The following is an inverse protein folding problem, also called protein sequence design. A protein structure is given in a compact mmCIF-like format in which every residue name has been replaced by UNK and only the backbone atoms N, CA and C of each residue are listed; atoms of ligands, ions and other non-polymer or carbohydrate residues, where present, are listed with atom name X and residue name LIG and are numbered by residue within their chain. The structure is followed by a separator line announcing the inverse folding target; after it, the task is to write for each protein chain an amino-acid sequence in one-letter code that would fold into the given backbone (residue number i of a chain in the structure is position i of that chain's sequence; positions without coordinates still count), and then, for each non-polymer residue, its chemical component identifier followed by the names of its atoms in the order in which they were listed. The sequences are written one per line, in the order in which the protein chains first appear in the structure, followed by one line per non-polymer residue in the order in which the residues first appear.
data_IF_896624837143
#
_entry.id   IF_896624837143
#
_cell.length_a   1.000
_cell.length_b   1.000
_cell.length_c   1.000
_cell.angle_alpha   90.00
_cell.angle_beta   90.00
_cell.angle_gamma   90.00
#
_symmetry.space_group_name_H-M   'P 1'
#
loop_
_entity.id
_entity.type
_entity.pdbx_description
1 polymer ?
#
# COMPACT_ATOMS: atom_id res chain seq x y z
N UNK A 1 -5.23 39.03 -3.56
CA UNK A 1 -4.93 37.74 -4.58
C UNK A 1 -4.34 36.80 -2.94
N UNK A 2 -4.84 35.64 -2.36
CA UNK A 2 -4.89 34.81 -1.28
C UNK A 2 -3.66 34.72 -1.20
N UNK A 3 -3.18 34.75 0.72
CA UNK A 3 -1.76 34.60 0.36
C UNK A 3 -1.47 33.00 1.25
N UNK A 4 -0.41 32.62 1.03
CA UNK A 4 0.36 31.08 1.87
C UNK A 4 -0.61 30.55 2.56
N UNK A 5 -0.72 29.22 2.33
CA UNK A 5 -0.67 28.31 3.47
C UNK A 5 0.25 27.29 3.66
N UNK A 6 0.41 27.19 4.70
CA UNK A 6 1.63 26.46 5.31
C UNK A 6 0.85 25.63 6.20
N UNK A 7 1.22 23.99 6.35
CA UNK A 7 1.02 22.84 6.70
C UNK A 7 1.81 22.42 7.13
N UNK A 8 1.85 22.53 8.58
CA UNK A 8 2.52 22.19 9.58
C UNK A 8 2.26 20.94 9.68
N UNK A 9 3.22 19.38 10.00
CA UNK A 9 2.94 18.42 10.29
C UNK A 9 3.51 18.27 11.71
N UNK A 10 2.34 18.75 12.98
CA UNK A 10 2.12 18.06 13.75
C UNK A 10 1.10 17.53 14.83
N UNK A 11 2.25 16.47 15.04
CA UNK A 11 0.73 15.31 16.73
C UNK A 11 1.44 15.92 17.55
N UNK A 12 0.49 16.20 19.11
CA UNK A 12 0.56 15.09 19.52
C UNK A 12 -1.31 14.52 20.14
N UNK A 13 -0.61 13.32 20.64
CA UNK A 13 -1.78 12.31 21.79
C UNK A 13 -2.66 13.62 22.77
N UNK A 14 -4.13 12.81 22.71
CA UNK A 14 -4.32 12.76 24.41
C UNK A 14 -5.96 12.05 24.42
N UNK A 15 -5.91 11.03 25.19
CA UNK A 15 -7.45 9.86 25.11
C UNK A 15 -8.48 10.86 26.01
N UNK A 16 -9.72 10.36 25.46
CA UNK A 16 -10.65 10.27 26.34
C UNK A 16 -12.10 10.04 25.97
N UNK A 17 -12.63 8.50 26.31
CA UNK A 17 -13.62 8.04 26.67
C UNK A 17 -14.86 8.32 25.87
N UNK A 18 -14.93 7.13 25.19
CA UNK A 18 -17.26 7.09 25.62
C UNK A 18 -17.45 5.75 25.13
N UNK A 19 -17.62 5.34 26.75
CA UNK A 19 -18.59 3.66 27.07
C UNK A 19 -20.12 4.42 26.95
N UNK A 20 -20.27 3.23 26.20
CA UNK A 20 -21.97 3.05 26.23
C UNK A 20 -22.38 1.88 26.56
N UNK A 21 -23.21 1.97 27.27
CA UNK A 21 -23.37 0.54 27.84
C UNK A 21 -24.23 -0.77 27.07
N UNK A 22 -23.92 -2.43 26.75
CA UNK A 22 -24.35 -3.20 26.84
C UNK A 22 -25.76 -3.23 27.50
N UNK A 23 -26.87 -3.11 26.96
CA UNK A 23 -28.57 -3.60 27.58
C UNK A 23 -28.53 -4.73 27.41
N UNK A 24 -28.24 -6.42 28.46
CA UNK A 24 -29.20 -7.71 28.37
C UNK A 24 -30.55 -7.78 28.59
N UNK A 25 -31.76 -7.11 27.74
CA UNK A 25 -32.87 -7.44 27.50
C UNK A 25 -33.14 -8.80 26.98
N UNK A 26 -33.13 -9.71 27.61
CA UNK A 26 -33.98 -11.72 27.37
C UNK A 26 -35.08 -11.49 26.45
N UNK A 27 -34.96 -11.97 25.22
CA UNK A 27 -35.77 -12.60 24.73
C UNK A 27 -36.16 -14.07 24.47
N UNK A 28 -36.26 -14.82 25.05
CA UNK A 28 -36.96 -16.42 24.89
C UNK A 28 -37.74 -15.98 23.64
N UNK A 29 -37.24 -16.55 22.55
CA UNK A 29 -37.52 -17.92 21.93
C UNK A 29 -37.30 -18.51 20.40
N UNK A 30 -37.31 -20.03 20.30
CA UNK A 30 -37.78 -20.58 19.39
C UNK A 30 -36.21 -21.50 18.93
N UNK A 31 -36.34 -22.47 18.77
CA UNK A 31 -35.49 -23.46 18.35
C UNK A 31 -35.16 -23.54 16.74
N UNK A 32 -33.93 -23.15 16.26
CA UNK A 32 -33.38 -23.62 14.59
C UNK A 32 -31.97 -24.37 15.10
N UNK A 33 -31.74 -26.01 14.23
CA UNK A 33 -31.07 -26.34 14.12
C UNK A 33 -29.40 -25.85 14.03
N UNK A 34 -28.50 -26.55 15.00
CA UNK A 34 -27.15 -26.15 15.09
C UNK A 34 -26.66 -25.43 13.80
N UNK A 35 -26.42 -24.39 13.68
CA UNK A 35 -25.11 -23.13 12.90
C UNK A 35 -23.73 -24.10 13.17
N UNK A 36 -23.30 -25.17 12.46
CA UNK A 36 -21.91 -24.70 12.45
C UNK A 36 -21.60 -23.98 11.08
N UNK A 37 -21.66 -22.91 11.12
CA UNK A 37 -21.17 -22.02 10.13
C UNK A 37 -19.50 -21.87 10.18
N UNK A 38 -19.09 -22.82 9.30
CA UNK A 38 -17.38 -22.47 9.63
C UNK A 38 -17.28 -21.10 8.96
N UNK A 39 -17.18 -20.01 9.75
CA UNK A 39 -16.83 -19.01 9.40
C UNK A 39 -14.88 -18.90 8.91
N UNK A 40 -14.91 -19.14 7.84
CA UNK A 40 -13.42 -19.53 7.34
C UNK A 40 -13.02 -17.99 7.17
N UNK A 41 -12.52 -17.61 8.30
CA UNK A 41 -11.72 -16.44 8.51
C UNK A 41 -10.39 -16.54 7.22
N UNK A 42 -11.49 -15.98 5.92
CA UNK A 42 -10.68 -15.52 4.76
C UNK A 42 -9.99 -14.37 5.28
N UNK A 43 -8.71 -14.09 5.43
CA UNK A 43 -7.89 -13.32 5.88
C UNK A 43 -7.54 -12.91 4.37
N UNK A 44 -7.74 -12.42 3.81
CA UNK A 44 -7.70 -11.63 2.86
C UNK A 44 -6.33 -10.64 2.72
N UNK A 45 -5.79 -10.73 2.80
CA UNK A 45 -4.25 -9.82 2.47
C UNK A 45 -4.24 -8.90 1.35
N UNK A 46 -4.59 -7.79 1.98
CA UNK A 46 -4.21 -7.21 0.56
C UNK A 46 -3.26 -6.84 0.02
N UNK A 47 -3.60 -6.48 -1.29
CA UNK A 47 -2.00 -7.07 -2.21
C UNK A 47 -0.98 -6.05 -2.15
N UNK A 48 0.07 -6.23 -1.91
CA UNK A 48 1.08 -5.40 -1.80
C UNK A 48 1.23 -4.86 -3.08
N UNK A 49 1.38 -3.64 -3.06
CA UNK A 49 1.68 -2.78 -4.32
C UNK A 49 2.80 -1.96 -3.90
N UNK A 50 3.88 -1.97 -5.42
CA UNK A 50 5.14 -1.35 -5.87
C UNK A 50 4.63 -0.57 -6.48
N UNK A 51 5.45 0.34 -6.72
CA UNK A 51 5.29 1.85 -7.36
C UNK A 51 6.90 1.68 -8.11
N UNK A 52 7.54 1.08 -9.72
CA UNK A 52 8.48 1.82 -10.09
C UNK A 52 8.61 3.03 -11.15
N UNK A 53 9.02 4.02 -10.23
CA UNK A 53 9.07 5.60 -11.01
C UNK A 53 10.08 5.47 -12.26
N UNK A 54 9.93 5.93 -13.64
CA UNK A 54 10.49 5.82 -14.51
C UNK A 54 10.32 7.04 -15.24
N UNK A 55 10.92 7.01 -16.23
CA UNK A 55 11.16 7.68 -17.53
C UNK A 55 11.32 7.36 -18.64
N UNK A 56 10.65 7.74 -20.03
CA UNK A 56 10.80 6.95 -21.64
C UNK A 56 12.39 7.06 -21.61
N UNK A 57 13.19 6.22 -22.54
CA UNK A 57 14.48 6.05 -22.55
C UNK A 57 15.85 5.79 -21.31
N UNK A 58 14.99 5.41 -20.72
CA UNK A 58 15.76 4.59 -18.96
C UNK A 58 16.14 3.23 -19.12
N UNK A 59 17.30 2.98 -20.06
CA UNK A 59 17.74 1.45 -20.05
C UNK A 59 17.63 0.68 -18.76
N UNK A 60 17.65 1.48 -17.48
CA UNK A 60 18.03 0.98 -16.07
C UNK A 60 16.71 0.75 -15.37
N UNK A 61 15.84 1.34 -16.11
CA UNK A 61 14.27 1.19 -15.67
C UNK A 61 13.69 0.17 -16.62
N UNK A 62 14.19 -0.04 -17.75
CA UNK A 62 13.88 -1.48 -18.29
C UNK A 62 14.35 -3.06 -17.85
N UNK A 63 15.48 -2.72 -17.52
CA UNK A 63 16.11 -3.86 -17.22
C UNK A 63 16.24 -4.42 -15.31
N UNK A 64 15.17 -3.12 -14.66
CA UNK A 64 15.00 -3.38 -13.33
C UNK A 64 13.32 -4.00 -13.63
N UNK A 65 12.85 -3.53 -14.79
CA UNK A 65 11.50 -4.00 -14.79
C UNK A 65 11.26 -5.53 -15.20
N UNK A 66 12.32 -5.71 -16.05
CA UNK A 66 12.32 -7.11 -16.36
C UNK A 66 12.57 -7.97 -15.15
N UNK A 67 13.64 -8.14 -14.65
CA UNK A 67 13.87 -8.80 -13.08
C UNK A 67 12.82 -8.51 -12.02
N UNK A 68 11.85 -7.83 -12.06
CA UNK A 68 10.70 -7.56 -11.17
C UNK A 68 10.10 -8.75 -11.81
N UNK A 69 9.58 -8.47 -12.92
CA UNK A 69 8.66 -9.04 -13.17
C UNK A 69 8.96 -10.63 -13.69
N UNK A 70 10.34 -10.91 -13.73
CA UNK A 70 10.58 -12.63 -13.41
C UNK A 70 10.22 -12.95 -12.15
N UNK A 71 10.99 -12.27 -11.17
CA UNK A 71 10.35 -12.30 -9.81
C UNK A 71 9.21 -12.65 -9.33
N UNK A 72 7.96 -12.15 -9.90
CA UNK A 72 6.54 -12.30 -9.32
C UNK A 72 6.68 -13.15 -9.90
N UNK A 73 6.77 -13.71 -11.27
CA UNK A 73 6.46 -15.20 -12.16
C UNK A 73 7.25 -15.93 -11.28
N UNK A 74 8.03 -16.26 -10.15
CA UNK A 74 8.83 -17.48 -10.08
C UNK A 74 7.94 -18.10 -8.87
N UNK A 75 7.20 -17.09 -8.04
CA UNK A 75 5.72 -17.47 -7.25
C UNK A 75 5.90 -19.05 -7.21
N UNK A 76 6.02 -19.62 -5.33
CA UNK A 76 6.43 -20.70 -5.19
C UNK A 76 5.64 -20.62 -3.85
N UNK A 77 6.01 -21.97 -2.96
CA UNK A 77 4.91 -21.92 -1.75
C UNK A 77 4.89 -21.32 -0.75
N UNK A 78 6.09 -19.85 -0.58
CA UNK A 78 5.94 -19.34 0.67
C UNK A 78 5.81 -17.90 0.28
N UNK A 79 4.57 -17.98 -0.84
CA UNK A 79 4.20 -17.15 -1.98
C UNK A 79 4.34 -15.32 -1.43
N UNK A 80 5.06 -14.73 -2.66
CA UNK A 80 5.21 -13.41 -2.44
C UNK A 80 3.41 -13.31 -3.04
N UNK A 81 2.84 -12.87 -2.23
CA UNK A 81 1.17 -12.63 -2.36
C UNK A 81 1.14 -11.58 -2.82
N UNK A 82 0.35 -12.02 -4.03
CA UNK A 82 -0.53 -10.66 -4.83
C UNK A 82 0.10 -9.34 -5.07
N UNK A 83 1.32 -9.74 -5.58
CA UNK A 83 2.50 -7.46 -5.86
C UNK A 83 2.00 -7.46 -7.03
N UNK A 84 1.03 -5.95 -6.89
CA UNK A 84 0.84 -5.56 -7.93
C UNK A 84 1.69 -4.70 -8.23
N UNK A 85 2.66 -4.46 -9.31
CA UNK A 85 3.89 -3.29 -10.20
C UNK A 85 3.13 -2.47 -10.60
N UNK A 86 2.62 -1.26 -10.54
CA UNK A 86 2.58 0.09 -11.19
C UNK A 86 3.69 0.41 -11.73
N UNK A 87 3.38 1.25 -12.86
CA UNK A 87 4.55 2.41 -13.21
C UNK A 87 4.37 3.17 -13.64
N UNK A 88 4.83 4.35 -12.84
CA UNK A 88 4.87 5.60 -13.45
C UNK A 88 6.07 6.68 -14.16
N UNK A 89 5.39 7.10 -14.89
CA UNK A 89 6.49 7.91 -15.54
C UNK A 89 6.64 8.93 -14.88
N UNK A 90 7.49 9.44 -14.29
CA UNK A 90 7.97 10.82 -14.01
C UNK A 90 7.65 12.22 -14.51
N UNK A 91 7.65 11.94 -16.25
CA UNK A 91 7.35 13.42 -16.93
C UNK A 91 6.10 13.45 -16.90
N UNK A 92 5.15 12.74 -16.77
CA UNK A 92 3.68 12.88 -16.60
C UNK A 92 3.07 13.89 -15.06
N UNK A 93 3.89 13.84 -14.26
CA UNK A 93 3.92 15.07 -13.42
C UNK A 93 5.22 15.59 -12.26
N UNK A 94 5.25 16.84 -12.41
CA UNK A 94 6.28 17.45 -12.38
C UNK A 94 6.63 17.63 -10.80
N UNK A 95 5.81 17.50 -9.58
CA UNK A 95 6.41 16.96 -8.54
C UNK A 95 7.55 15.47 -8.66
N UNK A 96 6.66 14.68 -9.64
CA UNK A 96 7.47 13.59 -9.45
C UNK A 96 8.88 13.68 -10.10
N UNK A 97 8.59 14.35 -11.39
CA UNK A 97 10.03 14.79 -12.46
C UNK A 97 10.84 15.90 -11.29
N UNK A 98 10.12 16.49 -10.45
CA UNK A 98 11.47 17.61 -9.74
C UNK A 98 12.16 16.82 -8.49
N UNK A 99 11.53 15.46 -8.17
CA UNK A 99 12.24 14.85 -7.02
C UNK A 99 13.16 13.73 -7.64
N UNK A 100 12.62 12.82 -8.80
CA UNK A 100 13.61 11.74 -9.30
C UNK A 100 13.73 11.53 -10.58
N UNK A 101 13.83 12.97 -11.17
CA UNK A 101 14.76 13.21 -12.59
C UNK A 101 16.26 12.67 -12.55
N UNK A 102 16.86 12.76 -11.58
CA UNK A 102 18.41 12.44 -11.66
C UNK A 102 18.17 10.94 -10.62
N UNK A 103 17.48 10.21 -10.21
CA UNK A 103 17.76 9.06 -9.50
C UNK A 103 16.83 7.86 -9.51
N UNK A 104 16.29 7.84 -10.81
CA UNK A 104 15.55 6.61 -11.12
C UNK A 104 16.19 6.25 -11.96
N UNK A 105 16.26 4.81 -11.70
CA UNK A 105 14.83 4.12 -11.40
C UNK A 105 14.21 4.10 -9.85
N UNK A 106 13.45 4.39 -9.24
CA UNK A 106 12.89 4.49 -7.75
C UNK A 106 12.09 3.58 -7.40
N UNK A 107 12.05 2.15 -6.60
CA UNK A 107 11.32 1.60 -6.41
C UNK A 107 10.45 1.64 -5.36
N UNK A 108 9.32 2.12 -5.20
CA UNK A 108 8.74 2.18 -4.01
C UNK A 108 7.79 1.18 -3.04
N UNK A 109 7.31 1.50 -2.21
CA UNK A 109 6.33 -0.12 -1.91
C UNK A 109 5.67 0.65 -0.91
N UNK A 110 3.79 0.98 -0.91
CA UNK A 110 2.83 1.29 -0.52
C UNK A 110 2.85 0.64 0.58
N UNK A 111 2.42 1.40 1.54
CA UNK A 111 1.98 0.71 2.73
C UNK A 111 0.31 0.66 2.91
N UNK A 112 -0.34 0.13 4.06
CA UNK A 112 -1.62 0.30 4.16
C UNK A 112 -1.89 1.28 4.36
N UNK A 113 -1.23 2.64 4.77
CA UNK A 113 -1.96 3.34 5.18
C UNK A 113 -1.62 4.41 3.66
N UNK A 114 -1.54 4.18 2.33
CA UNK A 114 -1.32 4.43 1.82
C UNK A 114 0.09 5.32 1.33
N UNK A 115 1.16 6.02 2.47
CA UNK A 115 1.96 6.02 2.66
C UNK A 115 3.24 5.30 1.72
N UNK A 116 4.36 6.42 0.76
CA UNK A 116 5.17 5.07 -0.06
C UNK A 116 6.85 5.32 0.55
N UNK A 117 7.46 4.59 0.56
CA UNK A 117 8.68 4.12 1.12
C UNK A 117 9.42 3.88 -0.01
N UNK A 118 10.46 4.47 -1.10
CA UNK A 118 11.14 4.89 -1.75
C UNK A 118 12.49 4.42 -2.00
N UNK A 119 12.96 2.94 -2.38
CA UNK A 119 14.32 2.74 -2.69
C UNK A 119 14.84 3.11 -3.97
N UNK A 120 16.01 3.89 -3.81
CA UNK A 120 16.91 4.11 -4.97
C UNK A 120 17.69 2.86 -5.06
N UNK A 121 17.85 2.85 -6.55
CA UNK A 121 18.84 1.46 -7.06
C UNK A 121 20.11 2.23 -7.90
N UNK A 122 20.90 2.96 -6.79
CA UNK A 122 22.00 3.03 -7.44
C UNK A 122 22.80 2.04 -7.12
N UNK A 123 22.98 1.56 -8.28
CA UNK A 123 24.06 0.83 -8.15
C UNK A 123 25.61 1.22 -7.85
N UNK A 124 25.36 0.42 -6.48
CA UNK A 124 26.80 0.82 -5.72
C UNK A 124 27.32 -0.61 -5.17
#
# INVERSE_FOLDING_TARGET
NLPIGNYAVTRPQLFHHFQSAFNPTTQKSRLAPFFAASASFSSTSAPRKLVLYSKPGCCLCDGLKEKLDAAFSLSGPNYVGDVQLEIRDIMSNPEWERLYQYEIPVLARVREDGTEVGFIFILT
#
